data_IF_621609551534
#
_entry.id   IF_621609551534
#
_cell.length_a   1.000
_cell.length_b   1.000
_cell.length_c   1.000
_cell.angle_alpha   90.00
_cell.angle_beta   90.00
_cell.angle_gamma   90.00
#
_symmetry.space_group_name_H-M   'P 1'
#
loop_
_entity.id
_entity.type
_entity.pdbx_description
1 polymer ?
#
# COMPACT_ATOMS: atom_id res chain seq x y z
N UNK A 1 9.63 23.48 -11.09
CA UNK A 1 8.54 22.18 -10.84
C UNK A 1 9.01 20.57 -12.17
N UNK A 2 9.50 19.52 -11.23
CA UNK A 2 9.97 18.50 -12.24
C UNK A 2 8.89 17.71 -12.97
N UNK A 3 8.88 17.32 -14.55
CA UNK A 3 7.89 16.80 -15.00
C UNK A 3 6.92 15.89 -14.91
N UNK A 4 6.12 15.95 -14.59
CA UNK A 4 4.67 15.27 -14.23
C UNK A 4 4.57 14.42 -15.44
N UNK A 5 5.53 13.52 -15.95
CA UNK A 5 5.27 13.39 -17.12
C UNK A 5 6.24 11.93 -17.55
N UNK A 6 7.17 11.41 -16.94
CA UNK A 6 7.67 10.00 -16.43
C UNK A 6 7.24 9.24 -15.62
N UNK A 7 6.85 8.16 -15.96
CA UNK A 7 5.89 7.06 -15.10
C UNK A 7 6.88 6.81 -13.77
N UNK A 8 6.39 7.55 -12.80
CA UNK A 8 7.41 7.41 -11.81
C UNK A 8 6.54 6.34 -11.06
N UNK A 9 7.34 5.52 -10.37
CA UNK A 9 7.03 4.03 -9.85
C UNK A 9 6.11 4.82 -8.39
N UNK A 10 5.41 4.47 -8.31
CA UNK A 10 4.10 4.63 -6.83
C UNK A 10 4.80 4.76 -5.47
N UNK A 11 6.43 3.93 -5.58
CA UNK A 11 7.37 3.70 -4.50
C UNK A 11 8.19 5.48 -4.91
N UNK A 12 8.29 6.04 -6.06
CA UNK A 12 9.06 7.33 -5.69
C UNK A 12 7.95 8.28 -5.73
N UNK A 13 6.52 8.43 -5.92
CA UNK A 13 5.83 9.28 -5.55
C UNK A 13 5.54 9.17 -3.84
N UNK A 14 5.40 8.06 -3.15
CA UNK A 14 4.90 7.96 -1.90
C UNK A 14 6.37 8.52 -1.41
N UNK A 15 7.43 8.34 -1.91
CA UNK A 15 8.87 9.14 -1.36
C UNK A 15 8.86 10.42 -1.31
N UNK A 16 8.64 11.22 -2.38
CA UNK A 16 8.15 12.61 -2.80
C UNK A 16 6.99 13.50 -1.72
N UNK A 17 5.95 12.41 -1.90
CA UNK A 17 5.20 12.90 -0.55
C UNK A 17 5.62 12.79 0.61
N UNK A 18 6.01 12.22 1.36
CA UNK A 18 6.64 11.61 2.45
C UNK A 18 7.79 12.78 3.00
N UNK A 19 8.92 13.09 1.96
CA UNK A 19 9.57 14.00 1.79
C UNK A 19 9.22 15.11 1.48
N UNK A 20 8.11 15.78 1.45
CA UNK A 20 7.53 17.43 1.45
C UNK A 20 6.75 17.13 2.49
N UNK A 21 6.27 16.15 3.07
CA UNK A 21 5.81 16.06 4.70
C UNK A 21 6.93 16.33 5.87
N UNK A 22 7.90 15.89 5.67
CA UNK A 22 9.22 16.31 6.66
C UNK A 22 9.94 17.61 6.18
N UNK A 23 10.15 18.45 4.98
CA UNK A 23 10.22 19.56 4.68
C UNK A 23 9.12 20.69 5.48
N UNK A 24 7.88 20.37 5.39
CA UNK A 24 6.77 21.28 6.15
C UNK A 24 6.97 21.10 7.43
N UNK A 25 7.53 20.05 7.96
CA UNK A 25 7.31 19.40 9.49
C UNK A 25 8.69 20.13 10.12
N UNK A 26 9.67 20.54 9.39
CA UNK A 26 10.92 20.98 9.63
C UNK A 26 11.15 22.20 11.06
N UNK A 27 10.33 23.71 10.69
CA UNK A 27 10.12 24.54 11.65
C UNK A 27 9.74 24.04 12.95
N UNK A 28 9.19 23.01 13.02
CA UNK A 28 8.16 22.58 14.29
C UNK A 28 9.17 21.36 14.67
N UNK A 29 10.32 20.84 14.16
CA UNK A 29 11.03 19.41 14.78
C UNK A 29 11.37 19.86 16.38
N UNK A 30 11.75 21.28 16.98
CA UNK A 30 11.85 21.17 18.02
C UNK A 30 10.74 20.80 19.09
N UNK A 31 9.87 21.14 18.63
CA UNK A 31 8.09 20.72 19.16
C UNK A 31 7.76 19.14 19.24
N UNK A 32 8.03 18.43 18.34
CA UNK A 32 8.26 17.32 17.90
C UNK A 32 8.66 16.25 18.79
N UNK A 33 10.02 16.53 19.10
CA UNK A 33 11.15 15.96 19.61
C UNK A 33 10.64 16.24 21.04
N UNK A 34 10.20 16.76 21.43
CA UNK A 34 9.29 16.94 22.97
C UNK A 34 8.25 16.18 23.21
N UNK A 35 7.46 16.28 22.12
CA UNK A 35 6.50 15.55 22.35
C UNK A 35 6.49 14.10 22.16
N UNK A 36 7.46 13.42 21.19
CA UNK A 36 7.80 12.34 21.15
C UNK A 36 8.31 12.05 23.05
N UNK A 37 8.88 12.54 23.08
CA UNK A 37 9.82 12.59 24.55
C UNK A 37 9.25 12.04 25.55
N UNK A 38 7.80 12.70 25.38
CA UNK A 38 6.58 12.71 26.64
C UNK A 38 5.92 12.01 26.13
N UNK A 39 5.32 11.29 24.86
CA UNK A 39 5.04 9.96 24.49
C UNK A 39 5.46 8.87 24.69
N UNK A 40 6.87 8.90 25.02
CA UNK A 40 7.78 7.65 24.98
C UNK A 40 7.26 7.31 26.59
N UNK A 41 7.06 8.04 27.13
CA UNK A 41 7.00 7.84 29.24
C UNK A 41 5.52 7.42 29.08
N UNK A 42 4.63 7.30 28.46
CA UNK A 42 2.99 7.45 28.49
C UNK A 42 2.13 6.40 27.31
N UNK A 43 2.65 5.37 27.02
CA UNK A 43 2.46 4.07 25.77
C UNK A 43 0.78 4.39 25.83
N UNK A 44 0.13 4.69 26.66
CA UNK A 44 -1.60 4.53 26.93
C UNK A 44 -1.59 5.80 25.70
N UNK A 45 -0.99 6.85 25.97
CA UNK A 45 -1.04 8.22 25.17
C UNK A 45 -0.74 8.21 23.65
N UNK A 46 0.40 7.62 23.76
CA UNK A 46 0.87 6.77 22.34
C UNK A 46 -0.47 5.94 21.66
N UNK A 47 -0.91 5.00 22.24
CA UNK A 47 -1.89 4.24 21.96
C UNK A 47 -3.28 5.09 20.88
N UNK A 48 -3.73 6.23 21.92
CA UNK A 48 -4.47 7.20 21.24
C UNK A 48 -4.32 7.79 19.79
N UNK A 49 -3.29 7.76 19.54
CA UNK A 49 -2.38 8.61 17.81
C UNK A 49 -2.20 7.28 16.83
N UNK A 50 -2.61 5.90 17.51
CA UNK A 50 -1.73 4.64 16.62
C UNK A 50 -2.72 5.31 15.57
N UNK A 51 -4.46 5.25 16.02
CA UNK A 51 -5.27 5.14 14.67
C UNK A 51 -5.10 6.60 13.50
N UNK A 52 -5.00 7.65 14.41
CA UNK A 52 -4.61 8.58 13.42
C UNK A 52 -3.35 8.49 12.51
N UNK A 53 -2.47 8.33 13.27
CA UNK A 53 -1.04 7.76 12.30
C UNK A 53 -1.46 6.83 11.20
N UNK A 54 -2.67 5.59 11.73
CA UNK A 54 -2.15 4.58 10.34
C UNK A 54 -3.27 5.40 9.21
N UNK A 55 -4.34 5.97 9.50
CA UNK A 55 -5.22 6.85 8.64
C UNK A 55 -4.53 7.90 7.75
N UNK A 56 -3.25 8.65 8.29
CA UNK A 56 -2.67 9.39 7.36
C UNK A 56 -1.60 8.68 6.87
N UNK A 57 -1.07 7.21 7.21
CA UNK A 57 0.03 6.60 5.94
C UNK A 57 -1.20 5.50 5.41
N UNK A 58 -2.25 5.43 5.28
CA UNK A 58 -3.02 5.19 4.35
C UNK A 58 -3.60 6.23 3.52
N UNK A 59 -3.43 7.80 3.96
CA UNK A 59 -3.91 8.72 2.62
C UNK A 59 -2.93 8.65 1.93
N UNK A 60 -1.00 9.15 2.40
CA UNK A 60 -0.38 8.81 1.99
C UNK A 60 0.43 8.43 0.64
N UNK A 61 -0.53 6.42 1.10
CA UNK A 61 -0.46 5.31 0.32
C UNK A 61 -1.65 5.70 -1.00
N UNK A 62 -2.30 6.11 -0.16
CA UNK A 62 -3.90 6.69 -1.43
C UNK A 62 -3.20 7.69 -2.66
N UNK A 63 -2.70 8.82 -2.04
CA UNK A 63 -2.21 9.52 -2.75
C UNK A 63 -0.59 9.25 -3.49
N UNK A 64 0.01 8.25 -3.62
CA UNK A 64 1.14 7.99 -4.22
C UNK A 64 0.45 6.83 -4.86
N UNK A 65 -1.12 6.37 -5.31
CA UNK A 65 -1.79 5.89 -6.18
C UNK A 65 -0.89 3.95 -5.71
N UNK A 66 -1.38 3.80 -4.73
CA UNK A 66 -0.54 2.33 -4.38
C UNK A 66 -2.21 1.65 -4.30
N UNK A 67 -2.48 0.14 -4.71
CA UNK A 67 -3.53 -0.45 -4.56
C UNK A 67 -3.51 -1.05 -3.09
N UNK A 68 -4.90 -0.27 -2.12
CA UNK A 68 -5.35 -0.40 -0.62
C UNK A 68 -6.33 -1.50 -0.46
N UNK A 69 -6.58 -2.27 -1.36
CA UNK A 69 -7.96 -3.51 -1.43
C UNK A 69 -7.33 -4.51 -0.43
N UNK A 70 -8.42 -4.89 0.29
CA UNK A 70 -8.22 -6.56 1.04
C UNK A 70 -7.03 -6.40 2.24
N UNK A 71 -6.90 -7.57 2.54
CA UNK A 71 -5.74 -7.55 3.39
C UNK A 71 -3.90 -7.18 3.17
N UNK A 72 -4.17 -7.25 1.79
CA UNK A 72 -2.55 -6.56 1.51
C UNK A 72 -2.77 -4.99 1.58
N UNK A 73 -3.43 -4.60 1.61
CA UNK A 73 -3.93 -3.13 1.45
C UNK A 73 -3.46 -3.19 2.96
N UNK A 74 -3.95 -3.49 4.01
CA UNK A 74 -3.99 -2.94 5.71
C UNK A 74 -2.47 -3.31 5.98
N UNK A 75 -1.89 -4.29 5.15
CA UNK A 75 -0.58 -5.03 5.13
C UNK A 75 0.53 -3.62 4.73
N UNK A 76 -0.02 -3.33 3.78
CA UNK A 76 1.40 -2.13 3.19
C UNK A 76 0.78 -0.61 4.02
N UNK A 77 0.02 -0.48 4.28
CA UNK A 77 -0.40 0.41 5.79
C UNK A 77 0.36 0.63 7.01
N UNK A 78 0.02 -0.82 7.92
CA UNK A 78 1.18 -0.84 9.09
C UNK A 78 2.56 -1.07 8.19
N UNK A 79 2.99 -1.93 7.28
CA UNK A 79 4.32 -1.59 6.58
C UNK A 79 4.87 -0.10 6.93
N UNK A 80 4.61 0.90 5.78
CA UNK A 80 4.29 1.96 5.75
C UNK A 80 4.58 2.96 7.12
N UNK A 81 3.84 2.30 8.08
CA UNK A 81 3.53 3.13 9.31
C UNK A 81 4.63 2.61 10.09
N UNK A 82 5.21 1.51 10.04
CA UNK A 82 6.36 1.07 10.89
C UNK A 82 7.58 1.83 10.20
N UNK A 83 7.68 1.95 9.08
CA UNK A 83 8.90 2.68 8.09
C UNK A 83 8.87 3.90 8.44
N UNK A 84 7.88 4.74 8.51
CA UNK A 84 7.97 5.64 8.81
C UNK A 84 8.12 6.29 9.83
N UNK A 85 7.83 5.61 10.98
CA UNK A 85 8.05 6.00 12.53
C UNK A 85 9.49 5.75 12.95
N UNK A 86 10.58 4.60 12.40
CA UNK A 86 11.94 4.55 12.46
C UNK A 86 12.51 6.02 11.31
N UNK A 87 11.70 6.44 10.18
CA UNK A 87 12.55 7.51 9.70
C UNK A 87 12.31 8.63 10.66
N UNK A 88 10.78 8.83 10.73
CA UNK A 88 10.34 9.99 11.71
C UNK A 88 11.45 10.22 13.24
N UNK A 89 12.21 8.97 13.43
CA UNK A 89 13.15 9.16 14.80
C UNK A 89 14.66 9.66 13.97
N UNK A 90 14.95 9.08 12.81
CA UNK A 90 16.18 9.82 12.83
C UNK A 90 16.24 11.31 11.98
N UNK A 91 14.90 11.14 11.65
CA UNK A 91 14.76 12.53 11.29
C UNK A 91 14.85 14.04 12.10
N UNK A 92 14.35 13.47 13.29
CA UNK A 92 14.08 14.71 14.70
C UNK A 92 15.85 14.46 15.39
N UNK A 93 16.47 13.82 14.74
CA UNK A 93 17.90 13.81 15.26
C UNK A 93 18.90 13.82 14.51
N UNK A 94 18.49 14.32 12.73
CA UNK A 94 19.08 14.42 11.90
C UNK A 94 19.47 15.88 11.86
N UNK A 95 20.81 16.59 11.91
CA UNK A 95 21.06 18.01 11.94
C UNK A 95 21.27 18.70 10.55
N UNK A 96 20.96 18.17 9.47
CA UNK A 96 21.61 18.43 8.30
C UNK A 96 20.23 19.52 8.01
N UNK A 97 20.37 20.29 7.19
CA UNK A 97 19.13 21.24 6.55
C UNK A 97 18.68 20.41 4.70
N UNK A 98 19.55 19.85 4.50
CA UNK A 98 18.96 18.41 3.53
C UNK A 98 18.10 17.42 3.79
N UNK A 99 18.51 17.32 4.86
CA UNK A 99 17.55 15.93 5.36
C UNK A 99 18.43 14.64 4.81
N UNK A 100 19.92 15.13 4.08
CA UNK A 100 20.96 14.03 3.52
C UNK A 100 20.88 12.62 4.64
N UNK A 101 20.53 12.73 5.91
CA UNK A 101 20.56 10.95 6.69
C UNK A 101 18.94 10.35 6.40
N UNK A 102 17.93 11.26 6.36
CA UNK A 102 16.34 11.40 6.44
C UNK A 102 16.33 10.44 4.98
N UNK A 103 16.37 11.07 4.25
CA UNK A 103 16.60 10.56 2.66
C UNK A 103 17.02 9.45 2.47
N UNK A 104 18.58 8.96 2.84
CA UNK A 104 19.03 7.81 2.43
C UNK A 104 18.26 6.63 3.34
N UNK A 105 17.92 7.03 4.78
CA UNK A 105 17.30 6.34 5.59
C UNK A 105 15.89 5.79 5.20
N UNK A 106 14.95 6.73 4.24
CA UNK A 106 14.05 5.93 3.74
C UNK A 106 13.57 5.61 2.44
N UNK A 107 15.11 6.17 1.46
CA UNK A 107 15.04 5.00 0.35
C UNK A 107 15.17 3.81 0.54
N UNK A 108 16.09 3.56 1.30
CA UNK A 108 17.11 2.23 2.07
C UNK A 108 15.60 1.07 2.59
N UNK A 109 14.49 1.94 3.43
CA UNK A 109 13.71 1.00 3.63
C UNK A 109 12.61 1.01 3.08
N UNK A 110 11.99 1.69 2.15
CA UNK A 110 10.93 1.87 0.92
C UNK A 110 11.60 0.55 0.14
N UNK A 111 12.77 0.83 -0.30
CA UNK A 111 13.42 -0.84 -1.22
C UNK A 111 13.15 -1.81 -0.54
N UNK A 112 13.34 -2.02 0.73
CA UNK A 112 13.54 -3.04 1.57
C UNK A 112 12.17 -3.95 1.45
N UNK A 113 10.81 -2.76 1.81
CA UNK A 113 9.49 -3.21 1.76
C UNK A 113 8.98 -3.44 0.76
N UNK A 114 9.93 -2.97 -0.92
CA UNK A 114 9.26 -3.65 -1.70
C UNK A 114 9.28 -4.61 -2.12
N UNK A 115 10.92 -5.31 -2.18
CA UNK A 115 11.03 -6.14 -2.00
C UNK A 115 10.71 -7.67 -0.98
N UNK A 116 10.36 -6.92 0.20
CA UNK A 116 9.35 -7.86 1.06
C UNK A 116 8.32 -8.41 0.67
N UNK A 117 7.62 -7.25 0.40
CA UNK A 117 5.93 -7.78 -0.37
C UNK A 117 6.43 -8.16 -1.94
N UNK A 118 7.13 -7.96 -2.17
CA UNK A 118 7.42 -8.75 -3.68
C UNK A 118 7.60 -10.09 -3.61
N UNK A 119 8.66 -9.96 -2.31
CA UNK A 119 8.64 -11.99 -1.89
C UNK A 119 7.98 -12.78 -1.31
N UNK A 120 6.62 -11.68 -0.79
CA UNK A 120 5.75 -12.42 0.08
C UNK A 120 4.30 -13.12 -1.02
N UNK A 121 4.38 -11.86 -1.97
CA UNK A 121 3.75 -12.63 -3.22
C UNK A 121 4.38 -13.67 -3.41
N UNK A 122 5.55 -14.08 -3.83
CA UNK A 122 5.88 -15.19 -4.10
C UNK A 122 5.59 -16.71 -3.72
N UNK A 123 5.94 -16.32 -2.13
CA UNK A 123 6.19 -17.17 -1.23
C UNK A 123 4.43 -17.48 -0.70
N UNK A 124 3.35 -16.46 -0.66
CA UNK A 124 1.97 -16.79 -0.16
C UNK A 124 1.43 -17.68 -1.98
N UNK A 125 1.90 -17.52 -3.41
CA UNK A 125 1.81 -18.72 -4.40
C UNK A 125 1.91 -19.85 -3.88
N UNK A 126 3.14 -19.95 -3.29
CA UNK A 126 3.98 -21.42 -2.97
C UNK A 126 3.30 -21.72 -1.55
N UNK A 127 2.96 -21.09 -0.97
CA UNK A 127 2.47 -21.78 0.76
C UNK A 127 0.84 -21.76 0.29
N UNK A 128 0.40 -21.49 -0.88
CA UNK A 128 -0.98 -21.48 -0.91
C UNK A 128 -1.06 -22.94 -2.00
N UNK A 129 -0.01 -23.15 -2.81
CA UNK A 129 0.15 -24.35 -3.67
C UNK A 129 0.44 -25.60 -3.33
N UNK A 130 1.12 -25.27 -1.59
CA UNK A 130 1.98 -26.18 -0.67
C UNK A 130 0.76 -26.66 0.12
N UNK A 131 0.42 -25.20 0.71
CA UNK A 131 -1.36 -26.24 2.16
C UNK A 131 -2.10 -26.42 0.85
N UNK A 132 -2.35 -26.08 -0.44
CA UNK A 132 -3.30 -26.79 -0.76
C UNK A 132 -3.26 -28.14 -1.42
N UNK A 133 -1.50 -28.82 -1.44
CA UNK A 133 -1.66 -30.45 -1.45
C UNK A 133 -2.12 -31.04 -0.02
N UNK A 134 -1.63 -29.99 1.04
CA UNK A 134 -2.10 -30.98 2.67
C UNK A 134 -3.71 -30.31 2.73
N UNK A 135 -4.35 -29.94 2.45
CA UNK A 135 -5.86 -29.54 2.69
C UNK A 135 -6.73 -30.64 1.76
N UNK A 136 -7.46 -31.74 2.77
CA UNK A 136 -8.25 -32.74 2.52
C UNK A 136 -9.25 -32.20 0.88
N UNK A 137 -9.02 -33.29 0.33
CA UNK A 137 -9.39 -32.99 -1.12
C UNK A 137 -11.03 -32.47 -1.59
N UNK A 138 -11.90 -32.39 -0.76
CA UNK A 138 -12.95 -31.67 -0.36
C UNK A 138 -13.41 -29.86 -0.66
N UNK A 139 -12.28 -29.56 -0.73
CA UNK A 139 -12.76 -28.11 -1.11
C UNK A 139 -12.67 -27.45 -2.50
N UNK A 140 -13.12 -28.12 -3.56
CA UNK A 140 -13.61 -27.25 -4.77
C UNK A 140 -14.76 -27.25 -4.71
N UNK A 141 -15.14 -26.12 -4.07
CA UNK A 141 -16.88 -25.61 -4.26
C UNK A 141 -16.96 -24.28 -4.98
N UNK A 142 -16.88 -25.09 -6.36
CA UNK A 142 -17.97 -24.31 -7.30
C UNK A 142 -17.47 -23.08 -7.40
N UNK A 143 -16.25 -22.84 -8.70
CA UNK A 143 -16.31 -21.94 -9.24
C UNK A 143 -17.48 -21.90 -10.52
N UNK A 144 -18.60 -21.81 -10.63
CA UNK A 144 -19.24 -21.87 -11.41
C UNK A 144 -19.47 -20.22 -11.34
N UNK A 145 -18.72 -19.46 -12.08
CA UNK A 145 -19.67 -18.23 -12.76
C UNK A 145 -20.62 -18.65 -13.50
N UNK A 146 -21.56 -18.22 -12.97
CA UNK A 146 -22.95 -18.71 -13.79
C UNK A 146 -22.61 -16.90 -15.01
N UNK A 147 -22.52 -17.43 -15.84
CA UNK A 147 -22.29 -16.22 -17.42
C UNK A 147 -23.95 -15.95 -17.09
N UNK A 148 -23.86 -14.62 -17.20
CA UNK A 148 -25.62 -14.22 -17.32
C UNK A 148 -26.07 -15.07 -18.90
N UNK A 149 -27.71 -15.03 -18.84
CA UNK A 149 -27.76 -15.72 -20.24
C UNK A 149 -27.32 -14.59 -21.07
N UNK A 150 -27.05 -15.06 -22.61
CA UNK A 150 -27.03 -14.42 -23.63
C UNK A 150 -28.57 -14.31 -23.88
N UNK A 151 -28.91 -13.19 -24.57
CA UNK A 151 -30.59 -13.31 -25.21
C UNK A 151 -30.15 -14.31 -26.58
N UNK A 152 -31.51 -14.76 -26.44
CA UNK A 152 -31.40 -15.87 -27.60
C UNK A 152 -31.72 -14.90 -28.57
N UNK A 153 -31.03 -15.58 -29.89
CA UNK A 153 -30.77 -15.86 -31.38
C UNK A 153 -32.09 -16.33 -31.90
N UNK A 154 -32.83 -15.16 -32.74
CA UNK A 154 -34.05 -15.45 -33.22
C UNK A 154 -33.83 -16.46 -34.52
N UNK A 155 -35.16 -16.94 -34.52
CA UNK A 155 -34.98 -18.78 -35.51
C UNK A 155 -34.71 -18.71 -36.73
N UNK A 156 -34.19 -19.78 -37.22
CA UNK A 156 -33.89 -19.55 -38.71
C UNK A 156 -34.74 -19.36 -39.74
N UNK A 157 -34.51 -18.44 -40.28
CA UNK A 157 -35.55 -18.72 -41.69
C UNK A 157 -35.38 -19.90 -42.62
N UNK A 158 -36.43 -20.95 -42.64
CA UNK A 158 -37.30 -21.48 -43.73
C UNK A 158 -37.29 -21.11 -44.62
N UNK A 159 -36.84 -21.83 -45.75
CA UNK A 159 -37.05 -21.20 -47.54
C UNK A 159 -38.11 -20.96 -47.95
N UNK A 160 -38.32 -19.70 -48.67
CA UNK A 160 -38.63 -19.26 -49.96
C UNK A 160 -39.99 -20.32 -50.17
N UNK A 161 -41.15 -19.09 -50.24
CA UNK A 161 -42.33 -18.98 -51.11
C UNK A 161 -43.02 -17.60 -50.99
N UNK A 162 -42.75 -17.18 -52.77
CA UNK A 162 -43.39 -17.28 -53.48
C UNK A 162 -44.55 -16.62 -53.39
N UNK A 163 -44.87 -15.43 -54.95
CA UNK A 163 -46.01 -15.67 -55.10
C UNK A 163 -46.87 -14.16 -54.62
N UNK A 164 -46.70 -13.42 -55.92
CA UNK A 164 -47.93 -12.22 -55.96
C UNK A 164 -47.80 -10.94 -55.36
#
# INVERSE_FOLDING_TARGET
AKAAGQEQSPRDRLFDIIMTRFEVMTPYRPALKRIVAYLSCRPGEGATLLCSTLASQYWMLAGAGAKLDGAGGALRVTGLTAIYGRVFEIWLDDPSALLDRTMAALDKRLRRGERFLSGMESTCQDFCRFACGFLPRGWRRGDHAEAPPQPASPPPAGPAAAAV
#
